data_IF_909344803991
#
_entry.id   IF_909344803991
#
_cell.length_a   1.000
_cell.length_b   1.000
_cell.length_c   1.000
_cell.angle_alpha   90.00
_cell.angle_beta   90.00
_cell.angle_gamma   90.00
#
_symmetry.space_group_name_H-M   'P 1'
#
loop_
_entity.id
_entity.type
_entity.pdbx_description
1 polymer ?
#
# COMPACT_ATOMS: atom_id res chain seq x y z
N UNK A 1 5.12 -9.05 -1.59
CA UNK A 1 5.41 -7.82 -1.89
C UNK A 1 6.99 -7.05 -1.72
N UNK A 2 6.28 -6.71 -0.27
CA UNK A 2 7.05 -5.72 0.58
C UNK A 2 9.04 -6.45 0.56
N UNK A 3 8.83 -7.70 0.65
CA UNK A 3 10.20 -8.16 0.59
C UNK A 3 11.04 -8.48 -0.85
N UNK A 4 10.22 -8.40 -1.95
CA UNK A 4 10.46 -7.97 -3.78
C UNK A 4 10.99 -6.33 -3.53
N UNK A 5 10.28 -5.25 -2.33
CA UNK A 5 10.68 -3.82 -2.99
C UNK A 5 11.76 -4.03 -1.99
N UNK A 6 11.98 -4.32 -0.89
CA UNK A 6 12.93 -4.11 0.29
C UNK A 6 14.35 -4.64 -0.05
N UNK A 7 14.02 -5.94 -0.71
CA UNK A 7 15.15 -6.37 -1.34
C UNK A 7 15.70 -6.18 -2.79
N UNK A 8 15.16 -5.06 -3.81
CA UNK A 8 14.92 -4.77 -5.14
C UNK A 8 15.00 -5.84 -5.67
N UNK A 9 14.42 -6.87 -5.70
CA UNK A 9 13.87 -7.80 -6.65
C UNK A 9 13.38 -8.09 -7.57
N UNK A 10 13.13 -6.93 -8.27
CA UNK A 10 12.52 -6.61 -9.10
C UNK A 10 13.14 -5.54 -10.23
N UNK A 11 12.52 -5.96 -12.06
CA UNK A 11 12.99 -4.90 -12.69
C UNK A 11 11.94 -4.33 -13.32
N UNK A 12 10.98 -4.97 -13.77
CA UNK A 12 10.03 -4.32 -14.66
C UNK A 12 8.38 -4.45 -13.55
N UNK A 13 7.89 -3.36 -13.17
CA UNK A 13 6.26 -3.37 -12.48
C UNK A 13 5.33 -3.92 -13.20
N UNK A 14 5.60 -5.18 -14.11
CA UNK A 14 4.91 -5.91 -14.62
C UNK A 14 4.83 -7.34 -13.75
N UNK A 15 6.30 -7.76 -13.29
CA UNK A 15 6.62 -8.56 -12.24
C UNK A 15 5.92 -8.35 -10.96
N UNK A 16 5.93 -7.12 -10.35
CA UNK A 16 5.16 -7.03 -9.33
C UNK A 16 3.85 -7.19 -9.12
N UNK A 17 2.83 -7.00 -10.33
CA UNK A 17 1.46 -7.47 -10.80
C UNK A 17 1.18 -8.76 -10.86
N UNK A 18 2.76 -9.25 -11.67
CA UNK A 18 1.77 -11.09 -11.43
C UNK A 18 2.51 -11.89 -10.10
N UNK A 19 3.27 -11.15 -9.46
CA UNK A 19 3.95 -11.88 -7.98
C UNK A 19 1.99 -11.33 -7.17
N UNK A 20 1.44 -10.51 -7.47
CA UNK A 20 0.19 -9.85 -6.60
C UNK A 20 -0.63 -10.87 -6.83
N UNK A 21 -0.87 -11.24 -8.39
CA UNK A 21 -2.16 -12.52 -8.46
C UNK A 21 -1.65 -13.85 -8.00
N UNK A 22 -0.33 -14.25 -8.34
CA UNK A 22 0.41 -15.26 -7.70
C UNK A 22 0.71 -15.77 -6.48
N UNK A 23 0.54 -14.84 -5.52
CA UNK A 23 0.46 -14.85 -3.88
C UNK A 23 -1.23 -14.68 -3.28
N UNK A 24 -2.01 -13.78 -4.22
CA UNK A 24 -2.91 -13.68 -3.64
C UNK A 24 -4.75 -14.18 -4.32
N UNK A 25 -4.37 -15.37 -5.42
CA UNK A 25 -5.40 -15.69 -6.30
C UNK A 25 -6.03 -17.38 -5.32
N UNK A 26 -6.02 -17.34 -4.18
CA UNK A 26 -6.54 -18.19 -3.75
C UNK A 26 -8.09 -18.48 -2.77
N UNK A 27 -9.06 -18.39 -3.19
CA UNK A 27 -10.47 -18.46 -3.04
C UNK A 27 -11.03 -19.13 -1.72
N UNK A 28 -11.96 -18.36 -0.98
CA UNK A 28 -12.27 -18.66 0.12
C UNK A 28 -13.65 -18.52 -0.04
N UNK A 29 -14.56 -19.07 0.91
CA UNK A 29 -15.99 -19.38 0.47
C UNK A 29 -16.53 -20.16 -0.51
N UNK A 30 -17.95 -20.46 -0.16
CA UNK A 30 -18.81 -21.05 -0.98
C UNK A 30 -18.30 -22.50 -1.52
N UNK A 31 -18.25 -23.39 -0.82
CA UNK A 31 -17.19 -24.50 -0.69
C UNK A 31 -16.15 -24.29 -1.06
N UNK A 32 -14.95 -23.38 -1.57
CA UNK A 32 -13.69 -23.23 -1.60
C UNK A 32 -13.33 -22.96 0.06
N UNK A 33 -11.78 -23.97 -0.15
CA UNK A 33 -10.97 -23.91 1.28
C UNK A 33 -9.71 -23.39 0.58
N UNK A 34 -9.44 -22.32 -0.12
CA UNK A 34 -8.00 -22.01 -0.10
C UNK A 34 -7.48 -22.28 -1.27
N UNK A 35 -8.38 -22.39 -2.18
CA UNK A 35 -8.04 -23.13 -3.73
C UNK A 35 -7.63 -22.50 -4.81
N UNK A 36 -6.88 -22.25 -5.56
CA UNK A 36 -5.98 -21.42 -6.18
C UNK A 36 -7.24 -21.34 -7.71
N UNK A 37 -7.21 -20.01 -7.82
CA UNK A 37 -7.91 -19.32 -9.17
C UNK A 37 -7.30 -18.12 -9.94
N UNK A 38 -6.06 -18.53 -10.69
CA UNK A 38 -5.46 -17.15 -11.07
C UNK A 38 -6.62 -16.67 -12.17
N UNK A 39 -7.21 -17.02 -12.69
CA UNK A 39 -8.06 -16.98 -14.11
C UNK A 39 -9.07 -15.95 -13.01
N UNK A 40 -9.74 -16.31 -12.19
CA UNK A 40 -10.79 -15.42 -11.42
C UNK A 40 -10.40 -14.53 -11.07
N UNK A 41 -9.48 -14.46 -10.15
CA UNK A 41 -8.86 -13.11 -9.50
C UNK A 41 -8.60 -12.10 -10.81
N UNK A 42 -8.02 -12.13 -11.90
CA UNK A 42 -7.45 -11.63 -13.24
C UNK A 42 -8.91 -11.05 -14.00
N UNK A 43 -9.66 -11.67 -13.73
CA UNK A 43 -11.02 -11.23 -14.54
C UNK A 43 -11.55 -10.27 -13.90
N UNK A 44 -11.41 -10.64 -12.18
CA UNK A 44 -12.14 -9.69 -11.68
C UNK A 44 -11.39 -8.34 -11.35
N UNK A 45 -9.56 -8.50 -11.22
CA UNK A 45 -9.22 -7.46 -11.22
C UNK A 45 -9.37 -6.36 -12.36
N UNK A 46 -9.89 -6.78 -13.62
CA UNK A 46 -10.07 -6.04 -14.89
C UNK A 46 -11.86 -5.38 -14.65
N UNK A 47 -12.19 -5.47 -12.98
CA UNK A 47 -13.41 -4.84 -13.29
C UNK A 47 -13.49 -3.60 -11.69
N UNK A 48 -11.94 -3.68 -11.48
CA UNK A 48 -12.04 -3.14 -10.35
C UNK A 48 -11.57 -1.32 -10.65
N UNK A 49 -12.83 -0.50 -10.54
CA UNK A 49 -12.15 0.90 -10.55
C UNK A 49 -11.71 1.80 -9.56
N UNK A 50 -11.55 1.32 -8.15
CA UNK A 50 -11.42 1.90 -6.93
C UNK A 50 -10.86 0.45 -6.37
N UNK A 51 -9.04 1.19 -5.15
CA UNK A 51 -9.14 0.58 -4.19
C UNK A 51 -9.32 1.62 -3.09
N UNK A 52 -9.61 0.93 -2.04
CA UNK A 52 -9.80 1.25 -0.51
C UNK A 52 -9.07 0.84 0.55
N UNK A 53 -8.16 1.01 1.48
CA UNK A 53 -7.51 0.18 2.52
C UNK A 53 -7.82 1.70 3.78
N UNK A 54 -8.82 0.79 5.08
CA UNK A 54 -8.64 1.67 5.76
C UNK A 54 -7.36 1.88 6.79
N UNK A 55 -6.97 2.94 7.79
CA UNK A 55 -6.51 3.02 7.99
C UNK A 55 -6.88 3.40 9.94
N UNK A 56 -6.32 2.66 10.76
CA UNK A 56 -6.53 2.92 12.28
C UNK A 56 -6.35 3.54 13.46
N UNK A 57 -4.63 3.81 12.64
CA UNK A 57 -3.91 4.72 13.88
C UNK A 57 -3.46 5.62 13.82
N UNK A 58 -3.12 6.71 14.55
CA UNK A 58 -3.04 7.92 14.40
C UNK A 58 -0.89 7.88 14.53
N UNK A 59 -0.57 6.65 14.87
CA UNK A 59 0.56 6.70 14.88
C UNK A 59 1.81 6.05 13.73
N UNK A 60 1.15 5.04 12.73
CA UNK A 60 1.33 4.42 11.82
C UNK A 60 0.17 4.69 10.97
N UNK A 61 0.55 5.86 10.19
CA UNK A 61 0.34 5.96 9.10
C UNK A 61 1.03 5.45 7.16
N UNK A 62 0.63 5.80 6.44
CA UNK A 62 0.56 5.26 4.70
C UNK A 62 2.31 4.85 4.88
N UNK A 63 3.32 5.53 5.33
CA UNK A 63 4.88 5.86 5.24
C UNK A 63 5.22 5.58 6.02
N UNK A 64 4.77 5.08 7.02
CA UNK A 64 5.95 3.96 8.13
C UNK A 64 4.99 2.66 8.19
N UNK A 65 4.87 1.74 7.50
CA UNK A 65 4.57 0.61 7.49
C UNK A 65 4.38 0.00 5.75
N UNK A 66 5.02 -1.06 5.21
CA UNK A 66 5.49 -1.08 3.86
C UNK A 66 4.14 -2.10 3.34
N UNK A 67 3.23 -2.75 4.37
CA UNK A 67 2.48 -2.90 4.12
C UNK A 67 1.27 -2.81 3.26
N UNK A 68 1.01 -1.21 3.46
CA UNK A 68 0.24 -0.29 2.81
C UNK A 68 0.49 -0.37 1.38
N UNK A 69 1.78 0.25 1.05
CA UNK A 69 1.82 -0.11 -0.53
C UNK A 69 2.10 -1.56 -1.00
N UNK A 70 2.50 -2.29 -0.10
CA UNK A 70 2.57 -3.94 -0.27
C UNK A 70 1.06 -4.86 -0.60
N UNK A 71 -0.12 -4.43 -0.10
CA UNK A 71 -1.01 -4.54 -0.73
C UNK A 71 -1.98 -3.36 -1.05
N UNK A 72 -2.08 -2.58 -0.71
CA UNK A 72 -3.31 -1.60 -1.72
C UNK A 72 -2.20 -1.34 -2.73
N UNK A 73 -1.20 -0.80 -2.82
CA UNK A 73 -0.58 -0.02 -3.84
C UNK A 73 -0.52 -0.83 -5.05
N UNK A 74 -0.09 -2.78 -4.40
CA UNK A 74 -0.15 -3.85 -5.51
C UNK A 74 -1.38 -4.17 -5.87
N UNK A 75 -2.48 -4.07 -5.36
CA UNK A 75 -4.00 -4.25 -5.90
C UNK A 75 -4.33 -3.44 -6.77
N UNK A 76 -3.44 -1.86 -6.40
CA UNK A 76 -3.73 -1.04 -7.45
C UNK A 76 -2.96 -1.62 -8.68
N UNK A 77 -1.94 -1.50 -8.65
CA UNK A 77 -1.12 -1.83 -9.79
C UNK A 77 -1.83 -2.86 -10.71
N UNK A 78 -2.06 -3.94 -10.23
CA UNK A 78 -2.21 -5.24 -10.77
C UNK A 78 -3.77 -4.85 -11.46
N UNK A 79 -4.63 -4.63 -10.78
CA UNK A 79 -6.08 -3.62 -11.26
C UNK A 79 -5.54 -2.70 -12.61
N UNK A 80 -5.09 -2.06 -12.72
CA UNK A 80 -4.57 -0.95 -13.67
C UNK A 80 -3.97 -1.98 -14.85
N UNK A 81 -3.13 -3.28 -14.25
CA UNK A 81 -2.66 -3.89 -16.02
C UNK A 81 -3.89 -4.66 -16.41
N UNK A 82 -4.83 -5.13 -14.99
CA UNK A 82 -5.87 -5.88 -15.94
C UNK A 82 -6.85 -4.92 -16.83
N UNK A 83 -7.14 -3.75 -16.65
CA UNK A 83 -7.98 -2.95 -17.15
C UNK A 83 -7.61 -1.82 -17.90
N UNK A 84 -6.41 -1.80 -18.03
CA UNK A 84 -5.80 -0.99 -18.64
C UNK A 84 -6.04 0.43 -18.85
N UNK A 85 -6.23 0.82 -17.59
CA UNK A 85 -6.99 2.10 -17.11
C UNK A 85 -6.34 2.68 -15.47
N UNK A 86 -6.24 3.78 -15.33
CA UNK A 86 -5.93 4.23 -13.57
C UNK A 86 -6.93 3.68 -12.47
N UNK A 87 -6.47 3.39 -11.60
CA UNK A 87 -7.52 2.94 -10.77
C UNK A 87 -7.23 4.07 -9.27
N UNK A 88 -8.45 4.64 -9.05
CA UNK A 88 -8.28 5.23 -7.61
C UNK A 88 -7.80 4.50 -6.76
N UNK A 89 -6.76 4.89 -6.27
CA UNK A 89 -6.69 4.40 -4.48
C UNK A 89 -7.10 5.46 -3.17
N UNK A 90 -7.91 4.69 -2.53
CA UNK A 90 -8.32 5.89 -1.05
C UNK A 90 -7.85 5.38 0.21
N UNK A 91 -7.54 6.06 1.19
CA UNK A 91 -7.50 5.90 2.22
C UNK A 91 -8.93 6.25 3.37
N UNK A 92 -9.24 4.96 4.05
CA UNK A 92 -10.34 5.91 4.74
C UNK A 92 -9.66 5.65 6.22
N UNK A 93 -9.47 6.91 6.91
CA UNK A 93 -9.21 7.11 7.90
C UNK A 93 -10.33 7.31 9.52
N UNK A 94 -10.04 6.35 10.21
CA UNK A 94 -11.61 6.14 10.77
C UNK A 94 -10.91 6.33 12.43
N UNK A 95 -9.80 6.58 13.02
CA UNK A 95 -8.94 6.77 14.06
C UNK A 95 -9.30 8.05 14.40
N UNK A 96 -10.24 8.73 14.21
CA UNK A 96 -10.89 9.94 15.05
C UNK A 96 -12.72 10.19 14.88
N UNK A 97 -13.46 11.12 15.85
CA UNK A 97 -14.95 11.18 15.57
C UNK A 97 -15.46 11.49 14.23
N UNK A 98 -14.75 11.81 12.88
CA UNK A 98 -15.05 12.11 11.76
C UNK A 98 -14.31 11.32 10.74
N UNK A 99 -14.79 9.95 10.56
CA UNK A 99 -14.22 9.22 8.93
C UNK A 99 -13.87 10.32 7.79
N UNK A 100 -13.02 9.60 7.57
CA UNK A 100 -12.13 10.73 6.07
C UNK A 100 -12.25 9.78 5.12
N UNK A 101 -12.21 10.06 4.23
CA UNK A 101 -11.85 9.38 2.78
C UNK A 101 -11.44 10.34 2.18
N UNK A 102 -10.05 9.90 1.64
CA UNK A 102 -8.74 10.77 1.20
C UNK A 102 -8.20 10.01 -0.25
N UNK A 103 -7.67 10.38 -0.93
CA UNK A 103 -6.88 10.24 -2.10
C UNK A 103 -5.50 9.42 -1.53
N UNK A 104 -4.81 8.77 -1.67
CA UNK A 104 -3.46 8.45 -2.37
C UNK A 104 -2.86 9.74 -1.70
N UNK A 105 -2.65 11.14 -3.13
CA UNK A 105 -1.79 11.81 -3.07
C UNK A 105 -2.31 12.85 -1.81
N UNK A 106 -3.61 12.94 -1.46
CA UNK A 106 -3.83 14.04 0.20
C UNK A 106 -3.16 12.95 1.01
N UNK A 107 -3.18 11.77 1.33
CA UNK A 107 -2.41 11.04 2.74
C UNK A 107 -1.15 11.10 2.35
N UNK A 108 -0.40 10.91 1.02
CA UNK A 108 1.16 11.22 1.35
C UNK A 108 1.31 12.84 1.21
N UNK A 109 0.19 13.82 0.58
CA UNK A 109 1.39 15.29 1.30
C UNK A 109 0.94 15.65 2.74
N UNK A 110 0.25 14.98 3.67
CA UNK A 110 0.38 14.96 4.79
C UNK A 110 1.39 14.80 5.58
N UNK A 111 1.74 13.16 4.81
CA UNK A 111 2.53 12.69 5.63
C UNK A 111 4.04 13.33 5.81
N UNK A 112 4.25 13.72 3.84
CA UNK A 112 4.97 14.35 3.76
C UNK A 112 5.50 15.20 4.81
N UNK A 113 4.66 16.60 4.73
CA UNK A 113 4.55 17.71 5.39
C UNK A 113 4.60 17.45 6.97
N UNK A 114 4.35 16.07 7.58
CA UNK A 114 4.02 16.29 8.76
C UNK A 114 5.40 15.43 9.69
N UNK A 115 5.95 14.67 8.58
CA UNK A 115 7.38 13.49 9.17
C UNK A 115 8.05 14.12 8.22
N UNK A 116 8.50 13.44 6.98
CA UNK A 116 9.98 13.39 6.29
C UNK A 116 10.34 14.77 6.10
N UNK A 117 9.62 15.98 5.27
CA UNK A 117 10.14 16.77 5.18
C UNK A 117 9.25 18.27 6.70
N UNK A 118 9.20 17.47 7.86
CA UNK A 118 8.85 18.56 8.94
C UNK A 118 10.37 18.64 9.87
N UNK A 119 10.69 19.74 9.80
CA UNK A 119 11.93 19.94 10.40
C UNK A 119 11.99 19.24 11.86
N UNK A 120 11.28 19.78 12.27
CA UNK A 120 10.59 19.29 13.83
C UNK A 120 10.83 17.97 14.11
N UNK A 121 10.10 17.15 12.75
CA UNK A 121 10.13 15.32 12.93
C UNK A 121 11.74 15.03 12.47
N UNK A 122 12.25 15.18 11.79
CA UNK A 122 13.73 15.06 11.77
C UNK A 122 14.96 15.48 12.24
N UNK A 123 14.52 16.78 12.68
CA UNK A 123 15.61 17.03 13.71
C UNK A 123 15.44 16.23 15.18
N UNK A 124 13.87 16.24 14.88
CA UNK A 124 13.72 15.11 16.18
C UNK A 124 14.51 13.80 16.38
N UNK A 125 14.14 13.13 15.10
CA UNK A 125 14.83 11.96 14.91
C UNK A 125 16.34 11.86 15.03
N UNK A 126 17.06 12.74 14.51
CA UNK A 126 18.49 12.91 14.52
C UNK A 126 18.99 13.15 15.95
N UNK A 127 18.59 13.53 16.70
CA UNK A 127 18.98 13.34 18.14
C UNK A 127 19.18 12.00 18.88
N UNK A 128 18.24 10.75 18.04
CA UNK A 128 18.76 9.39 18.90
C UNK A 128 19.82 9.36 17.74
N UNK A 129 20.85 9.83 17.11
CA UNK A 129 22.16 9.10 16.48
C UNK A 129 21.33 8.20 15.47
N UNK A 130 21.82 7.17 15.33
CA UNK A 130 21.57 5.63 14.36
C UNK A 130 20.21 5.22 14.16
N UNK A 131 19.40 5.08 15.19
CA UNK A 131 18.23 4.64 15.62
C UNK A 131 17.34 5.66 14.66
N UNK A 132 18.23 7.38 14.75
CA UNK A 132 16.95 8.45 14.20
C UNK A 132 17.06 8.46 12.63
N UNK A 133 18.36 7.93 11.83
CA UNK A 133 18.65 7.60 10.76
C UNK A 133 18.38 6.57 10.32
N UNK A 134 17.98 5.69 10.94
CA UNK A 134 17.49 4.41 10.76
C UNK A 134 15.88 4.47 10.44
N UNK A 135 15.22 5.30 10.68
CA UNK A 135 13.59 5.99 11.13
C UNK A 135 13.72 6.59 10.06
N UNK A 136 14.79 7.63 9.57
CA UNK A 136 14.35 8.55 8.59
C UNK A 136 14.48 7.88 7.07
N UNK A 137 15.51 6.74 7.07
CA UNK A 137 15.42 6.15 5.72
C UNK A 137 14.44 5.41 5.22
N UNK A 138 13.79 4.59 6.53
CA UNK A 138 12.85 3.60 6.36
C UNK A 138 11.62 4.64 6.08
N UNK A 139 11.20 5.64 5.61
CA UNK A 139 10.35 6.45 4.83
C UNK A 139 10.84 6.77 3.84
#
# INVERSE_FOLDING_TARGET
MDEAIEGSAWQERAELEDLFVKRNAYAFGGKQNGVARPDALKSLLGTVGRVAQEIDSVEYGLTDMQHYYGYSGALKAAAERATGKTVALNFIESFTAETKIQSLDQVLRVEYRTKLLNPKWYEGMLRHGHNGAAEIAHR
#
